data_IF_563169994793
#
_entry.id   IF_563169994793
#
_cell.length_a   1.000
_cell.length_b   1.000
_cell.length_c   1.000
_cell.angle_alpha   90.00
_cell.angle_beta   90.00
_cell.angle_gamma   90.00
#
_symmetry.space_group_name_H-M   'P 1'
#
loop_
_entity.id
_entity.type
_entity.pdbx_description
1 polymer ?
#
# COMPACT_ATOMS: atom_id res chain seq x y z
N UNK A 1 -19.48 -9.01 -18.50
CA UNK A 1 -18.99 -9.03 -17.51
C UNK A 1 -17.77 -10.18 -17.82
N UNK A 2 -16.67 -10.03 -17.89
CA UNK A 2 -15.38 -10.62 -18.22
C UNK A 2 -15.51 -11.11 -16.68
N UNK A 3 -15.47 -12.03 -16.40
CA UNK A 3 -15.38 -13.08 -14.92
C UNK A 3 -13.64 -13.36 -15.42
N UNK A 4 -12.92 -13.22 -14.74
CA UNK A 4 -11.19 -14.12 -14.86
C UNK A 4 -11.59 -15.18 -14.02
N UNK A 5 -11.59 -16.75 -14.87
CA UNK A 5 -12.16 -17.87 -14.57
C UNK A 5 -10.74 -18.32 -13.11
N UNK A 6 -9.67 -17.83 -13.23
CA UNK A 6 -8.57 -17.80 -12.30
C UNK A 6 -7.64 -16.85 -12.54
N UNK A 7 -6.86 -16.75 -11.04
CA UNK A 7 -5.97 -15.53 -11.01
C UNK A 7 -4.36 -16.41 -11.77
N UNK A 8 -4.60 -17.61 -12.22
CA UNK A 8 -3.41 -18.34 -12.92
C UNK A 8 -2.60 -18.12 -12.19
N UNK A 9 -1.95 -17.71 -10.50
CA UNK A 9 -1.26 -17.72 -9.22
C UNK A 9 -2.07 -18.75 -8.72
N UNK A 10 -1.05 -19.60 -7.82
CA UNK A 10 -1.42 -20.58 -7.02
C UNK A 10 -1.85 -19.74 -5.42
N UNK A 11 -2.89 -19.72 -5.32
CA UNK A 11 -3.31 -19.16 -3.53
C UNK A 11 -3.73 -17.59 -3.86
N UNK A 12 -4.01 -17.25 -4.96
CA UNK A 12 -4.71 -15.90 -4.88
C UNK A 12 -6.20 -16.23 -5.70
N UNK A 13 -7.11 -16.06 -4.92
CA UNK A 13 -8.18 -16.00 -5.14
C UNK A 13 -9.09 -14.94 -5.51
N UNK A 14 -10.12 -15.33 -7.05
CA UNK A 14 -10.32 -14.02 -8.08
C UNK A 14 -11.45 -13.07 -7.09
N UNK A 15 -11.49 -11.92 -6.79
CA UNK A 15 -12.58 -10.67 -6.16
C UNK A 15 -13.37 -10.21 -7.76
N UNK A 16 -13.97 -10.68 -7.23
CA UNK A 16 -15.72 -10.20 -8.06
C UNK A 16 -15.92 -8.80 -7.48
N UNK A 17 -15.46 -8.04 -6.71
CA UNK A 17 -15.66 -7.02 -6.56
C UNK A 17 -14.57 -5.92 -6.25
N UNK A 18 -13.52 -6.21 -7.22
CA UNK A 18 -11.98 -5.57 -6.75
C UNK A 18 -12.21 -4.25 -6.49
N UNK A 19 -12.96 -3.22 -7.32
CA UNK A 19 -13.08 -1.83 -6.79
C UNK A 19 -13.35 -1.55 -5.38
N UNK A 20 -14.68 -2.37 -4.90
CA UNK A 20 -14.94 -2.17 -3.94
C UNK A 20 -13.90 -2.70 -2.66
N UNK A 21 -13.70 -3.74 -3.00
CA UNK A 21 -12.39 -4.16 -1.76
C UNK A 21 -11.22 -3.39 -1.80
N UNK A 22 -10.75 -2.79 -3.13
CA UNK A 22 -9.57 -1.67 -2.83
C UNK A 22 -10.37 0.02 -2.42
N UNK A 23 -11.22 0.12 -2.59
CA UNK A 23 -11.96 1.50 -2.05
C UNK A 23 -11.92 1.04 -0.34
N UNK A 24 -12.61 0.13 0.16
CA UNK A 24 -12.58 0.02 1.70
C UNK A 24 -10.97 -0.11 2.04
N UNK A 25 -10.29 -1.29 1.73
CA UNK A 25 -8.66 -0.77 1.65
C UNK A 25 -8.18 0.27 2.29
N UNK A 26 -8.10 1.06 0.72
CA UNK A 26 -7.58 2.50 1.07
C UNK A 26 -8.21 3.29 2.13
N UNK A 27 -9.21 3.43 2.20
CA UNK A 27 -10.19 4.10 2.95
C UNK A 27 -9.73 3.58 4.41
N UNK A 28 -9.72 2.78 4.57
CA UNK A 28 -9.14 1.75 6.60
C UNK A 28 -7.63 2.21 6.45
N UNK A 29 -6.90 2.38 5.22
CA UNK A 29 -5.39 2.80 5.20
C UNK A 29 -4.88 4.46 5.53
N UNK A 30 -5.90 5.31 4.91
CA UNK A 30 -6.08 6.38 5.56
C UNK A 30 -6.70 6.75 6.60
N UNK A 31 -7.60 5.80 7.05
CA UNK A 31 -7.79 6.41 8.67
C UNK A 31 -6.85 5.81 9.67
N UNK A 32 -6.21 4.96 9.56
CA UNK A 32 -4.96 4.39 10.44
C UNK A 32 -4.01 5.61 10.60
N UNK A 33 -3.43 6.15 8.89
CA UNK A 33 -2.67 7.22 8.58
C UNK A 33 -2.89 8.43 9.70
N UNK A 34 -4.55 8.45 10.29
CA UNK A 34 -4.77 9.56 11.03
C UNK A 34 -3.99 9.43 12.56
N UNK A 35 -3.68 8.09 12.86
CA UNK A 35 -3.13 7.58 14.28
C UNK A 35 -1.77 8.42 13.77
N UNK A 36 -1.31 8.44 13.29
CA UNK A 36 -0.15 8.83 12.88
C UNK A 36 0.46 10.38 12.40
N UNK A 37 1.75 10.93 13.08
CA UNK A 37 1.95 12.22 12.82
C UNK A 37 2.17 12.85 11.48
N UNK A 38 1.49 13.71 10.70
CA UNK A 38 1.25 14.47 9.87
C UNK A 38 2.96 14.69 9.16
N UNK A 39 4.03 14.82 10.06
CA UNK A 39 5.22 15.02 10.33
C UNK A 39 5.73 13.97 9.57
N UNK A 40 5.75 12.81 9.65
CA UNK A 40 6.59 11.43 9.69
C UNK A 40 6.38 11.68 7.96
N UNK A 41 7.58 11.40 7.46
CA UNK A 41 8.22 10.94 6.10
C UNK A 41 7.21 10.03 5.26
N UNK A 42 7.12 9.32 5.79
CA UNK A 42 5.48 7.93 5.70
C UNK A 42 4.45 8.62 5.78
N UNK A 43 3.72 9.08 6.52
CA UNK A 43 2.40 9.33 5.77
C UNK A 43 2.00 10.49 5.03
N UNK A 44 3.19 11.22 4.66
CA UNK A 44 3.19 11.97 3.54
C UNK A 44 2.95 11.65 2.25
N UNK A 45 4.27 10.60 2.20
CA UNK A 45 4.24 9.58 0.87
C UNK A 45 3.51 8.37 0.99
N UNK A 46 2.59 8.08 1.84
CA UNK A 46 1.99 6.48 1.33
C UNK A 46 0.47 7.26 1.55
N UNK A 47 0.29 8.42 1.89
CA UNK A 47 -1.12 9.78 1.60
C UNK A 47 -1.55 10.31 0.35
N UNK A 48 -0.24 10.20 -0.02
CA UNK A 48 0.13 10.80 -1.62
C UNK A 48 -0.45 9.33 -2.48
N UNK A 49 1.07 8.70 -2.45
CA UNK A 49 0.67 7.05 -2.80
C UNK A 49 -0.86 6.84 -3.21
N UNK A 50 -1.80 6.69 -1.68
CA UNK A 50 -2.92 6.00 -1.34
C UNK A 50 -3.84 7.01 -1.88
N UNK A 51 -4.00 8.29 -2.39
CA UNK A 51 -4.88 9.34 -3.25
C UNK A 51 -5.29 8.95 -4.72
N UNK A 52 -3.26 9.41 -5.26
CA UNK A 52 -3.37 8.57 -6.09
C UNK A 52 -3.87 7.41 -7.04
N UNK A 53 -3.31 6.33 -6.34
CA UNK A 53 -4.43 4.85 -6.50
C UNK A 53 -5.77 4.91 -6.34
N UNK A 54 -6.45 5.47 -5.39
CA UNK A 54 -7.91 5.83 -4.91
C UNK A 54 -8.31 6.44 -6.09
N UNK A 55 -8.08 7.46 -6.61
CA UNK A 55 -8.08 8.49 -7.64
C UNK A 55 -8.07 8.00 -9.23
N UNK A 56 -7.12 6.41 -9.35
CA UNK A 56 -7.49 5.63 -10.68
C UNK A 56 -8.48 4.87 -10.59
N UNK A 57 -8.71 4.59 -9.32
CA UNK A 57 -9.48 2.99 -8.71
C UNK A 57 -11.09 3.92 -9.30
N UNK A 58 -11.27 5.37 -8.70
CA UNK A 58 -12.76 6.08 -9.27
C UNK A 58 -12.70 5.90 -10.59
N UNK A 59 -11.49 6.69 -11.52
CA UNK A 59 -11.94 7.03 -12.74
C UNK A 59 -12.20 6.01 -13.52
N UNK A 60 -11.34 4.97 -13.82
CA UNK A 60 -11.62 3.87 -14.55
C UNK A 60 -12.84 2.51 -13.86
N UNK A 61 -13.83 2.63 -14.37
CA UNK A 61 -14.60 1.12 -14.14
C UNK A 61 -14.08 -0.03 -14.28
N UNK A 62 -13.28 0.26 -15.59
CA UNK A 62 -13.40 -0.89 -16.16
C UNK A 62 -11.83 -1.94 -15.89
N UNK A 63 -11.89 -2.82 -15.05
CA UNK A 63 -10.76 -3.72 -14.51
C UNK A 63 -9.33 -4.15 -15.41
N UNK A 64 -9.45 -4.16 -16.95
CA UNK A 64 -8.32 -4.36 -17.12
C UNK A 64 -8.00 -2.73 -17.93
N UNK A 65 -8.62 -2.14 -18.14
CA UNK A 65 -7.82 -0.55 -18.16
C UNK A 65 -7.38 -0.37 -17.19
N UNK A 66 -7.94 -0.54 -15.44
CA UNK A 66 -7.40 -0.10 -14.14
C UNK A 66 -6.02 -0.74 -14.19
N UNK A 67 -6.05 -2.05 -14.46
CA UNK A 67 -4.70 -3.09 -14.79
C UNK A 67 -3.95 -2.07 -15.05
N UNK A 68 -3.86 -1.86 -17.08
CA UNK A 68 -2.91 -1.01 -17.45
C UNK A 68 -2.21 0.08 -16.65
N UNK A 69 -3.36 0.71 -16.34
CA UNK A 69 -3.22 2.06 -15.93
C UNK A 69 -2.26 2.41 -14.47
N UNK A 70 -2.52 0.97 -13.27
CA UNK A 70 -2.31 0.88 -12.65
C UNK A 70 -0.27 0.65 -12.25
N UNK A 71 -0.34 -0.33 -13.60
CA UNK A 71 1.03 -0.97 -14.09
C UNK A 71 1.87 -1.63 -13.03
N UNK A 72 0.53 -2.61 -11.84
CA UNK A 72 0.76 -3.28 -10.64
C UNK A 72 0.72 -4.87 -11.24
N UNK A 73 0.70 -4.82 -12.33
CA UNK A 73 -0.30 -6.83 -12.22
C UNK A 73 -1.56 -6.61 -12.43
N UNK A 74 -1.76 -8.10 -12.25
CA UNK A 74 -3.42 -8.03 -11.84
C UNK A 74 -4.08 -7.69 -10.58
N UNK A 75 -5.29 -6.79 -10.88
CA UNK A 75 -5.82 -6.48 -9.95
C UNK A 75 -6.14 -6.86 -8.25
N UNK A 76 -5.91 -8.48 -8.37
CA UNK A 76 -5.81 -8.88 -7.49
C UNK A 76 -4.53 -8.74 -6.39
N UNK A 77 -3.08 -9.04 -7.11
CA UNK A 77 -2.06 -8.21 -6.63
C UNK A 77 -2.00 -6.91 -5.73
N UNK A 78 -3.06 -6.60 -6.83
CA UNK A 78 -2.84 -4.85 -5.89
C UNK A 78 -3.72 -5.01 -4.67
N UNK A 79 -4.77 -5.70 -4.64
CA UNK A 79 -5.30 -5.65 -3.33
C UNK A 79 -4.51 -6.37 -2.50
N UNK A 80 -3.83 -7.28 -2.61
CA UNK A 80 -3.23 -8.00 -1.58
C UNK A 80 -2.05 -6.63 -1.16
N UNK A 81 -1.34 -6.49 -2.14
CA UNK A 81 -0.18 -5.40 -1.91
C UNK A 81 -0.88 -4.19 -0.75
N UNK A 82 -2.38 -3.72 -0.74
CA UNK A 82 -3.41 -2.81 -0.31
C UNK A 82 -3.40 -3.53 1.33
N UNK A 83 -3.71 -4.88 1.17
CA UNK A 83 -4.10 -5.96 2.47
C UNK A 83 -2.47 -5.55 3.48
N UNK A 84 -1.11 -5.52 2.75
CA UNK A 84 0.52 -5.93 3.37
C UNK A 84 0.29 -4.15 3.73
N UNK A 85 0.26 -3.42 3.38
CA UNK A 85 0.14 -1.74 3.34
C UNK A 85 -0.36 -1.52 4.67
N UNK A 86 -1.66 -1.98 4.65
CA UNK A 86 -2.87 -2.11 5.81
C UNK A 86 -1.91 -2.55 7.10
N UNK A 87 -1.62 -3.41 7.14
CA UNK A 87 -0.92 -3.93 7.99
C UNK A 87 0.21 -3.31 8.39
N UNK A 88 1.23 -3.10 7.71
CA UNK A 88 2.20 -2.43 7.86
C UNK A 88 2.15 -1.24 8.43
N UNK A 89 1.10 0.26 7.98
CA UNK A 89 0.60 0.76 8.47
C UNK A 89 0.09 1.08 10.37
N UNK A 90 -0.53 -0.47 10.45
CA UNK A 90 -0.76 -0.69 11.70
C UNK A 90 0.41 -0.84 12.38
N UNK A 91 1.43 -1.54 11.97
CA UNK A 91 3.05 -2.28 12.37
C UNK A 91 3.50 -1.02 12.74
N UNK A 92 3.36 0.26 12.05
CA UNK A 92 4.01 1.83 12.14
C UNK A 92 3.52 2.28 13.09
N UNK A 93 2.43 2.74 13.50
CA UNK A 93 1.72 3.20 15.04
C UNK A 93 1.98 2.72 15.79
N UNK A 94 2.67 1.20 15.81
CA UNK A 94 3.51 0.57 17.10
C UNK A 94 4.90 0.51 16.93
N UNK A 95 5.66 0.80 16.18
CA UNK A 95 7.12 1.16 16.14
C UNK A 95 7.19 2.85 16.65
N UNK A 96 6.56 3.37 16.22
CA UNK A 96 6.73 5.16 16.13
C UNK A 96 8.06 5.29 15.31
N UNK A 97 8.05 4.84 14.07
CA UNK A 97 9.58 4.90 13.14
C UNK A 97 10.07 6.40 13.00
N UNK A 98 9.22 7.51 13.61
CA UNK A 98 9.16 8.70 13.53
C UNK A 98 9.78 9.30 14.36
N UNK A 99 10.06 8.56 15.53
CA UNK A 99 10.86 8.76 16.22
C UNK A 99 12.26 9.41 16.15
N UNK A 100 13.21 10.37 16.58
CA UNK A 100 14.67 10.61 16.33
C UNK A 100 15.23 9.25 16.68
N UNK A 101 16.49 8.94 15.98
CA UNK A 101 17.52 7.46 16.27
C UNK A 101 17.99 7.40 17.56
N UNK A 102 17.19 6.02 18.26
CA UNK A 102 17.49 5.86 19.44
C UNK A 102 18.64 6.27 20.08
N UNK A 103 19.77 5.47 18.93
CA UNK A 103 21.24 5.15 19.31
C UNK A 103 22.29 6.21 17.85
N UNK A 104 22.60 6.69 18.47
CA UNK A 104 23.73 7.40 17.67
C UNK A 104 24.44 6.44 16.84
N UNK A 105 25.36 6.18 15.86
CA UNK A 105 25.97 5.34 15.27
C UNK A 105 27.34 5.04 16.06
N UNK A 106 27.88 4.46 16.00
CA UNK A 106 29.53 4.23 16.28
C UNK A 106 30.26 4.73 15.12
N UNK A 107 31.23 5.76 15.40
CA UNK A 107 32.10 6.36 14.52
C UNK A 107 32.86 5.10 13.06
N UNK A 108 32.87 4.23 13.37
CA UNK A 108 33.78 2.91 12.92
C UNK A 108 32.70 2.13 11.82
N UNK A 109 31.67 2.06 12.39
CA UNK A 109 30.37 1.07 12.01
C UNK A 109 30.07 0.86 10.57
N UNK A 110 29.91 2.23 9.70
CA UNK A 110 29.54 2.51 8.67
C UNK A 110 31.18 2.73 7.68
N UNK A 111 32.22 2.62 7.73
CA UNK A 111 33.50 2.66 7.39
C UNK A 111 34.08 1.65 6.11
N UNK A 112 34.11 2.17 4.68
CA UNK A 112 34.54 0.98 3.72
C UNK A 112 34.87 1.86 2.88
N UNK A 113 36.04 1.40 1.95
CA UNK A 113 36.92 0.29 2.68
C UNK A 113 37.92 1.20 3.86
N UNK A 114 38.45 -0.05 4.78
CA UNK A 114 39.52 0.27 5.76
C UNK A 114 40.37 0.69 4.89
#
# INVERSE_FOLDING_TARGET
MIIVKTAGLVGLAVCNTPHERLRILYTKILEVLEDIPKNAAYTKYTEQIINEKLAMVKAEPDVQKLEDQLQGGQLEEVILQAEHELSLARKMVQWKTWEPVVEETPADQWKWPI
#
